data_IF_928626462567
#
_entry.id   IF_928626462567
#
_cell.length_a   1.000
_cell.length_b   1.000
_cell.length_c   1.000
_cell.angle_alpha   90.00
_cell.angle_beta   90.00
_cell.angle_gamma   90.00
#
_symmetry.space_group_name_H-M   'P 1'
#
loop_
_entity.id
_entity.type
_entity.pdbx_description
1 polymer ?
#
# COMPACT_ATOMS: atom_id res chain seq x y z
N UNK A 1 -14.86 24.90 9.66
CA UNK A 1 -14.19 23.57 10.30
C UNK A 1 -13.92 22.43 9.66
N UNK A 2 -12.59 22.45 8.68
CA UNK A 2 -12.33 20.92 8.17
C UNK A 2 -11.45 20.44 8.78
N UNK A 3 -12.41 19.72 9.82
CA UNK A 3 -11.72 18.55 10.12
C UNK A 3 -11.15 17.76 9.19
N UNK A 4 -10.35 17.82 8.86
CA UNK A 4 -9.60 16.48 7.44
C UNK A 4 -8.81 15.65 9.00
N UNK A 5 -9.40 14.87 9.46
CA UNK A 5 -8.98 13.52 10.54
C UNK A 5 -8.07 13.12 9.47
N UNK A 6 -7.05 12.59 9.86
CA UNK A 6 -6.25 11.82 9.69
C UNK A 6 -6.32 10.21 9.68
N UNK A 7 -6.49 9.50 8.92
CA UNK A 7 -7.42 8.47 9.52
C UNK A 7 -6.35 7.71 10.06
N UNK A 8 -5.15 7.73 9.97
CA UNK A 8 -4.01 7.04 10.75
C UNK A 8 -3.90 7.07 12.25
N UNK A 9 -4.40 8.36 12.88
CA UNK A 9 -4.43 9.30 13.91
C UNK A 9 -4.74 8.43 14.50
N UNK A 10 -6.21 8.01 14.28
CA UNK A 10 -7.70 7.63 15.79
C UNK A 10 -6.59 6.10 15.50
N UNK A 11 -5.90 5.23 14.66
CA UNK A 11 -5.11 4.26 16.24
C UNK A 11 -3.82 4.09 15.63
N UNK A 12 -3.69 5.36 16.03
CA UNK A 12 -1.86 5.78 17.37
C UNK A 12 -1.76 5.03 17.88
N UNK A 13 -0.98 4.29 18.47
CA UNK A 13 -0.62 4.18 20.07
C UNK A 13 0.74 4.63 20.43
N UNK A 14 0.84 4.69 21.73
CA UNK A 14 2.20 5.24 21.79
C UNK A 14 2.37 4.17 22.76
N UNK A 15 3.67 3.91 22.81
CA UNK A 15 5.47 2.56 23.47
C UNK A 15 5.57 3.36 24.60
N UNK A 16 5.95 2.45 25.44
CA UNK A 16 6.45 2.73 26.35
C UNK A 16 7.46 4.02 26.39
N UNK A 17 8.21 4.28 25.47
CA UNK A 17 9.46 5.08 25.16
C UNK A 17 8.78 6.46 24.46
N UNK A 18 6.98 6.71 24.62
CA UNK A 18 6.87 8.14 24.15
C UNK A 18 6.95 7.82 22.65
N UNK A 19 7.08 7.25 21.85
CA UNK A 19 7.43 6.91 20.36
C UNK A 19 5.97 6.36 19.69
N UNK A 20 5.61 6.80 18.89
CA UNK A 20 4.33 6.79 17.91
C UNK A 20 4.56 5.12 17.13
N UNK A 21 3.41 4.25 17.49
CA UNK A 21 3.74 3.02 16.57
C UNK A 21 2.06 2.73 15.72
N UNK A 22 2.51 2.09 14.97
CA UNK A 22 1.09 1.60 14.53
C UNK A 22 1.14 -0.24 14.16
N UNK A 23 -0.14 -0.83 14.01
CA UNK A 23 -0.42 -2.17 13.84
C UNK A 23 -0.71 -2.06 12.62
N UNK A 24 0.53 -2.62 11.60
CA UNK A 24 -0.25 -3.25 10.10
C UNK A 24 -1.25 -3.92 9.89
N UNK A 25 -1.74 -4.82 10.58
CA UNK A 25 -3.26 -5.13 10.57
C UNK A 25 -4.00 -4.40 10.84
N UNK A 26 -3.60 -3.37 11.61
CA UNK A 26 -5.47 -2.48 11.79
C UNK A 26 -5.50 -1.24 10.65
N UNK A 27 -4.05 -0.84 10.29
CA UNK A 27 -3.33 0.02 9.38
C UNK A 27 -4.48 -0.84 8.20
N UNK A 28 -4.04 -1.97 7.40
CA UNK A 28 -4.58 -2.60 6.55
C UNK A 28 -6.00 -2.60 6.76
N UNK A 29 -6.74 -2.58 7.49
CA UNK A 29 -8.22 -2.32 7.53
C UNK A 29 -8.53 -1.47 7.76
N UNK A 30 -8.03 -0.20 7.93
CA UNK A 30 -8.25 1.18 7.78
C UNK A 30 -7.99 1.85 6.53
N UNK A 31 -6.94 0.92 5.62
CA UNK A 31 -7.16 1.22 4.10
C UNK A 31 -7.82 0.34 3.22
N UNK A 32 -8.81 -0.13 3.97
CA UNK A 32 -9.50 -0.86 3.18
C UNK A 32 -9.59 -2.38 2.22
N UNK A 33 -7.95 -3.21 3.15
CA UNK A 33 -7.76 -4.65 2.67
C UNK A 33 -8.41 -5.13 3.89
N UNK A 34 -9.66 -6.45 3.34
CA UNK A 34 -10.38 -7.08 4.20
C UNK A 34 -9.45 -8.04 4.72
N UNK A 35 -8.75 -8.72 3.86
CA UNK A 35 -7.83 -9.58 4.34
C UNK A 35 -6.22 -9.10 4.45
N UNK A 36 -5.47 -9.73 5.57
CA UNK A 36 -4.50 -9.19 5.63
C UNK A 36 -3.07 -9.96 4.69
N UNK A 37 -3.21 -10.83 4.05
CA UNK A 37 -2.63 -11.42 3.08
C UNK A 37 -2.50 -10.66 1.57
N UNK A 38 -3.86 -10.00 1.27
CA UNK A 38 -4.02 -8.97 0.33
C UNK A 38 -2.87 -7.89 0.81
N UNK A 39 -2.43 -7.30 2.16
CA UNK A 39 -1.89 -6.45 2.62
C UNK A 39 -0.29 -6.47 2.38
N UNK A 40 0.15 -7.72 2.65
CA UNK A 40 1.34 -8.49 2.50
C UNK A 40 2.61 -7.70 1.49
N UNK A 41 1.34 -7.82 0.13
CA UNK A 41 2.47 -7.31 -1.13
C UNK A 41 2.87 -5.48 -0.86
N UNK A 42 1.72 -5.15 0.07
CA UNK A 42 2.12 -3.66 -0.37
C UNK A 42 3.32 -3.48 0.91
N UNK A 43 2.92 -3.83 1.95
CA UNK A 43 4.37 -4.30 3.33
C UNK A 43 5.71 -4.58 2.51
N UNK A 44 5.63 -5.65 1.57
CA UNK A 44 6.70 -5.70 1.08
C UNK A 44 7.44 -4.72 0.33
N UNK A 45 6.72 -4.02 -0.45
CA UNK A 45 7.26 -2.94 -1.46
C UNK A 45 7.25 -2.01 -0.59
N UNK A 46 6.84 -1.87 0.40
CA UNK A 46 6.82 -0.51 1.58
C UNK A 46 8.40 -0.57 2.61
N UNK A 47 8.86 -1.85 2.67
CA UNK A 47 9.79 -2.42 3.12
C UNK A 47 11.11 -2.13 2.12
N UNK A 48 10.76 -2.59 0.92
CA UNK A 48 11.92 -2.35 -0.42
C UNK A 48 12.37 -0.77 -0.76
N UNK A 49 11.04 -0.14 -0.57
CA UNK A 49 11.62 1.54 -0.94
C UNK A 49 11.89 2.32 0.72
N UNK A 50 11.88 1.84 1.52
CA UNK A 50 12.76 1.87 3.09
C UNK A 50 14.29 1.86 2.97
N UNK A 51 14.58 0.28 2.40
CA UNK A 51 15.96 0.03 2.37
C UNK A 51 16.45 0.76 1.26
N UNK A 52 15.97 1.14 0.17
CA UNK A 52 16.35 1.71 -1.20
C UNK A 52 16.31 3.37 -0.67
N UNK A 53 15.73 3.76 0.16
CA UNK A 53 15.95 5.38 0.92
C UNK A 53 17.36 4.87 1.59
N UNK A 54 18.22 4.06 1.67
CA UNK A 54 19.12 4.25 3.00
C UNK A 54 18.67 3.88 4.54
N UNK A 55 17.25 3.77 4.85
CA UNK A 55 17.05 3.69 6.25
C UNK A 55 16.83 2.12 6.29
N UNK A 56 16.96 1.74 7.87
CA UNK A 56 16.89 0.13 8.40
C UNK A 56 15.83 -0.52 8.20
N UNK A 57 15.09 -1.29 7.85
CA UNK A 57 13.95 -1.58 8.40
C UNK A 57 13.21 -1.94 9.27
N UNK A 58 14.53 -2.52 10.11
CA UNK A 58 13.64 -2.82 11.87
C UNK A 58 13.90 -1.62 12.48
N UNK A 59 14.02 -0.71 12.06
CA UNK A 59 13.64 0.80 13.22
C UNK A 59 11.98 1.37 12.52
N UNK A 60 11.60 0.95 11.42
CA UNK A 60 10.19 1.34 11.00
C UNK A 60 9.70 0.17 10.99
N UNK A 61 9.82 -1.12 10.64
CA UNK A 61 9.17 -2.60 10.14
C UNK A 61 9.53 -3.32 11.47
N UNK A 62 8.85 -3.38 12.66
CA UNK A 62 9.20 -4.73 13.75
C UNK A 62 8.40 -5.81 13.74
N UNK A 63 8.30 -6.73 13.26
CA UNK A 63 7.75 -8.22 13.65
C UNK A 63 7.85 -8.38 14.97
N UNK A 64 6.29 -8.68 15.42
CA UNK A 64 5.83 -9.15 16.78
C UNK A 64 5.02 -9.83 17.00
N UNK A 65 5.01 -10.34 18.14
CA UNK A 65 3.77 -11.62 18.15
C UNK A 65 2.98 -10.96 19.03
N UNK A 66 1.17 -10.71 18.13
CA UNK A 66 0.42 -9.93 18.73
C UNK A 66 -0.63 -10.64 19.72
N UNK A 67 -1.06 -10.82 20.79
CA UNK A 67 -2.14 -11.13 21.57
C UNK A 67 -3.68 -10.95 21.19
N UNK A 68 -4.19 -11.43 20.20
CA UNK A 68 -5.64 -10.91 20.40
C UNK A 68 -6.10 -12.11 20.65
N UNK A 69 -7.63 -11.61 21.14
CA UNK A 69 -8.68 -12.16 21.65
C UNK A 69 -8.92 -12.91 20.62
N UNK A 70 -9.40 -13.66 20.56
CA UNK A 70 -10.33 -14.96 19.87
C UNK A 70 -11.54 -15.46 21.23
N UNK A 71 -13.21 -15.56 20.22
CA UNK A 71 -13.95 -15.74 21.05
C UNK A 71 -13.78 -16.27 22.26
N UNK A 72 -14.74 -16.39 23.63
CA UNK A 72 -14.30 -17.25 24.54
C UNK A 72 -13.43 -16.92 25.65
N UNK A 73 -12.94 -15.70 25.74
CA UNK A 73 -11.41 -15.07 26.10
C UNK A 73 -10.49 -15.60 26.11
N UNK A 74 -10.53 -16.60 25.05
CA UNK A 74 -9.00 -17.22 24.81
C UNK A 74 -8.47 -16.09 24.04
N UNK A 75 -6.82 -16.12 24.08
CA UNK A 75 -5.98 -14.95 23.68
C UNK A 75 -5.33 -16.24 22.76
N UNK A 76 -5.22 -15.75 21.65
CA UNK A 76 -3.72 -15.89 20.21
C UNK A 76 -2.83 -15.48 20.09
N UNK A 77 -1.28 -15.87 20.24
CA UNK A 77 -0.48 -15.19 19.39
C UNK A 77 -0.47 -15.09 17.53
N UNK A 78 -0.12 -14.11 17.12
CA UNK A 78 -0.73 -13.53 15.95
C UNK A 78 0.26 -12.74 15.47
N UNK A 79 1.34 -12.97 14.56
CA UNK A 79 2.75 -12.37 13.60
C UNK A 79 1.60 -11.21 13.52
N UNK A 80 2.25 -10.15 13.47
CA UNK A 80 2.01 -8.42 12.89
C UNK A 80 3.15 -7.64 13.16
N UNK A 81 3.19 -6.74 12.30
CA UNK A 81 4.31 -5.85 12.24
C UNK A 81 3.93 -4.28 12.78
N UNK A 82 4.71 -4.36 14.04
CA UNK A 82 4.69 -2.54 14.00
C UNK A 82 5.20 -1.67 13.25
N UNK A 83 4.79 -0.55 13.00
CA UNK A 83 4.71 0.37 11.99
C UNK A 83 4.98 1.99 12.69
N UNK A 84 6.27 2.39 12.42
CA UNK A 84 6.67 3.25 12.57
C UNK A 84 5.91 4.09 11.94
N UNK A 85 5.90 5.68 12.05
CA UNK A 85 5.37 7.15 11.40
C UNK A 85 5.64 6.92 9.79
N UNK A 86 6.66 7.29 9.30
CA UNK A 86 7.75 7.12 8.30
C UNK A 86 7.10 5.49 7.80
N UNK A 87 6.62 4.47 8.08
CA UNK A 87 6.42 3.05 7.78
C UNK A 87 5.29 3.39 7.11
N UNK A 88 4.14 3.99 7.98
CA UNK A 88 3.22 4.19 7.36
C UNK A 88 2.70 4.83 6.20
N UNK A 89 3.40 6.17 5.97
CA UNK A 89 3.90 6.52 5.02
C UNK A 89 4.40 6.04 3.98
N UNK A 90 5.11 5.22 3.80
CA UNK A 90 5.62 4.19 2.93
C UNK A 90 4.62 3.49 2.35
N UNK A 91 3.93 2.32 3.50
CA UNK A 91 2.74 1.85 3.29
C UNK A 91 1.46 2.57 2.52
N UNK A 92 1.50 3.30 2.58
CA UNK A 92 0.39 4.53 2.27
C UNK A 92 0.30 4.50 0.09
N UNK A 93 1.77 5.07 0.20
CA UNK A 93 2.32 5.22 -1.15
C UNK A 93 2.61 4.23 -2.04
N UNK A 94 2.48 2.82 -1.70
CA UNK A 94 2.74 2.17 -1.94
C UNK A 94 1.48 1.00 -2.10
N UNK A 95 0.41 1.71 -1.70
CA UNK A 95 -0.79 1.17 -1.75
C UNK A 95 -1.89 0.64 -2.89
N UNK A 96 -2.53 0.31 -2.99
CA UNK A 96 -3.47 -0.08 -4.67
C UNK A 96 -3.95 1.14 -4.67
N UNK A 97 -4.24 1.94 -5.52
CA UNK A 97 -5.15 3.37 -5.40
C UNK A 97 -6.31 3.14 -6.01
N UNK A 98 -6.54 1.70 -6.30
CA UNK A 98 -8.00 1.27 -6.43
C UNK A 98 -9.09 1.56 -5.57
N UNK A 99 -7.93 1.87 -4.62
CA UNK A 99 -8.85 1.70 -2.97
C UNK A 99 -9.19 3.26 -2.49
N UNK A 100 -10.38 3.78 -2.66
CA UNK A 100 -10.43 5.22 -2.60
C UNK A 100 -9.80 5.71 -1.15
N UNK A 101 -9.70 5.61 -0.51
CA UNK A 101 -8.58 5.55 1.12
C UNK A 101 -7.06 5.94 0.78
N UNK A 102 -6.78 5.28 -0.19
CA UNK A 102 -5.27 4.88 -0.56
C UNK A 102 -5.47 6.21 -1.36
N UNK A 103 -5.88 6.58 -3.21
CA UNK A 103 -6.02 7.73 -3.84
C UNK A 103 -6.20 8.55 -2.80
N UNK A 104 -7.11 8.66 -2.01
CA UNK A 104 -7.14 10.33 -1.27
C UNK A 104 -6.00 10.23 -0.47
N UNK A 105 -5.29 9.53 0.37
CA UNK A 105 -3.94 9.77 0.93
C UNK A 105 -2.99 10.03 -0.08
N UNK A 106 -2.87 9.36 -1.08
CA UNK A 106 -1.48 9.84 -2.34
C UNK A 106 -2.11 11.39 -2.74
N UNK A 107 -3.65 11.50 -3.39
CA UNK A 107 -4.00 13.11 -3.09
C UNK A 107 -3.80 13.78 -2.48
N UNK A 108 -3.58 13.59 -1.01
CA UNK A 108 -3.06 14.24 0.04
C UNK A 108 -1.82 14.80 -0.07
N UNK A 109 -0.76 13.39 -0.03
CA UNK A 109 0.67 13.83 -0.49
C UNK A 109 0.90 14.96 -1.76
N UNK A 110 0.51 14.44 -2.59
CA UNK A 110 0.90 14.97 -3.95
C UNK A 110 0.47 16.59 -3.61
N UNK A 111 -0.33 17.02 -2.78
CA UNK A 111 -1.13 18.58 -2.85
C UNK A 111 -0.04 19.28 -1.27
N UNK A 112 0.38 18.12 -0.54
CA UNK A 112 1.24 18.49 0.71
C UNK A 112 2.64 19.04 0.21
N UNK A 113 3.02 18.12 -0.72
CA UNK A 113 4.71 18.17 -0.89
C UNK A 113 4.61 19.38 -2.04
N UNK A 114 3.63 19.53 -3.25
CA UNK A 114 3.36 21.09 -3.97
C UNK A 114 3.05 22.43 -2.81
N UNK A 115 2.36 22.18 -1.81
CA UNK A 115 1.95 23.11 -0.55
C UNK A 115 3.29 23.71 -0.01
N UNK A 116 4.28 22.83 0.48
CA UNK A 116 5.63 23.01 0.61
C UNK A 116 6.58 23.61 -0.36
N UNK A 117 6.72 22.65 -1.00
CA UNK A 117 7.85 23.48 -2.43
C UNK A 117 7.08 24.77 -2.64
N UNK A 118 5.59 25.12 -2.49
CA UNK A 118 5.36 26.29 -2.58
C UNK A 118 5.40 27.57 -1.37
N UNK A 119 5.69 27.22 -0.19
CA UNK A 119 5.94 27.54 0.96
C UNK A 119 7.18 27.68 1.01
N UNK A 120 8.14 27.49 0.61
CA UNK A 120 9.62 27.61 0.30
C UNK A 120 10.24 28.29 -0.86
N UNK A 121 9.04 28.32 -2.26
CA UNK A 121 9.10 29.51 -3.34
C UNK A 121 8.86 30.85 -3.24
N UNK A 122 9.55 31.73 -3.18
CA UNK A 122 10.03 33.04 -3.02
C UNK A 122 8.93 33.72 -3.92
N UNK A 123 8.80 33.35 -5.07
CA UNK A 123 7.99 34.09 -6.42
C UNK A 123 6.43 33.81 -5.80
N UNK A 124 5.85 32.67 -5.25
CA UNK A 124 5.10 32.39 -4.87
C UNK A 124 4.55 32.68 -3.48
N UNK A 125 5.49 33.18 -3.18
CA UNK A 125 4.78 34.01 -1.76
C UNK A 125 3.96 35.21 -1.87
N UNK A 126 4.70 35.94 -2.92
CA UNK A 126 4.52 37.48 -3.49
C UNK A 126 3.42 37.09 -4.26
N UNK A 127 2.51 36.62 -4.29
CA UNK A 127 1.27 36.07 -5.52
C UNK A 127 0.35 36.36 -3.84
N UNK A 128 -0.38 36.99 -4.50
CA UNK A 128 -2.45 37.25 -3.99
C UNK A 128 -2.60 36.13 -3.48
N UNK A 129 -3.97 36.17 -2.35
CA UNK A 129 -4.43 34.84 -2.14
C UNK A 129 -5.25 34.44 -3.04
N UNK A 130 -6.14 35.20 -3.76
CA UNK A 130 -6.73 34.88 -4.56
C UNK A 130 -6.15 33.94 -5.85
N UNK A 131 -5.22 34.49 -6.30
CA UNK A 131 -4.03 34.00 -7.49
C UNK A 131 -3.19 32.71 -6.95
N UNK A 132 -2.96 32.52 -5.46
CA UNK A 132 -2.62 31.35 -4.74
C UNK A 132 -3.81 30.22 -5.20
N UNK A 133 -4.89 30.37 -4.66
CA UNK A 133 -6.20 29.78 -4.66
C UNK A 133 -5.98 29.22 -5.91
N UNK A 134 -6.19 30.11 -7.26
CA UNK A 134 -6.67 29.58 -8.51
C UNK A 134 -5.60 28.83 -9.09
N UNK A 135 -4.17 28.80 -8.46
CA UNK A 135 -3.13 27.98 -9.25
C UNK A 135 -3.15 26.68 -8.76
N UNK A 136 -2.95 26.54 -7.18
CA UNK A 136 -3.05 25.57 -6.68
C UNK A 136 -4.36 24.78 -6.78
N UNK A 137 -5.86 25.14 -7.36
CA UNK A 137 -6.54 24.48 -7.57
C UNK A 137 -6.59 23.58 -9.23
N UNK A 138 -5.69 24.67 -10.36
CA UNK A 138 -5.36 24.11 -11.95
C UNK A 138 -4.42 23.10 -12.12
N UNK A 139 -3.70 23.41 -10.84
CA UNK A 139 -2.32 21.97 -10.69
C UNK A 139 -3.45 20.83 -10.19
N UNK A 140 -3.90 21.06 -9.42
CA UNK A 140 -4.75 19.45 -8.73
C UNK A 140 -5.58 18.94 -9.79
N UNK A 141 -5.96 19.79 -10.77
CA UNK A 141 -7.14 19.40 -11.70
C UNK A 141 -5.98 18.06 -12.56
N UNK A 142 -5.00 18.75 -12.97
CA UNK A 142 -3.65 18.65 -13.95
C UNK A 142 -3.26 17.23 -13.52
N UNK A 143 -2.74 17.24 -12.16
CA UNK A 143 -2.22 15.93 -11.51
C UNK A 143 -3.23 14.35 -11.82
N UNK A 144 -4.59 15.56 -10.87
CA UNK A 144 -5.63 14.27 -10.78
C UNK A 144 -5.84 13.64 -12.33
N UNK A 145 -5.60 14.13 -13.50
CA UNK A 145 -6.21 14.11 -14.58
C UNK A 145 -4.78 12.71 -14.71
N UNK A 146 -3.48 13.56 -14.85
CA UNK A 146 -2.64 12.53 -14.97
C UNK A 146 -2.64 10.93 -14.59
N UNK A 147 -3.18 11.00 -13.08
CA UNK A 147 -2.94 9.59 -12.31
C UNK A 147 -4.17 9.03 -12.60
N UNK A 148 -5.42 9.49 -13.20
CA UNK A 148 -6.38 8.92 -13.94
C UNK A 148 -6.34 7.92 -15.17
N UNK A 149 -5.28 9.11 -16.22
CA UNK A 149 -4.76 8.39 -17.41
C UNK A 149 -3.47 7.52 -17.23
N UNK A 150 -2.51 7.96 -16.24
CA UNK A 150 -1.41 6.62 -15.94
C UNK A 150 -2.10 5.53 -15.47
N UNK A 151 -3.57 5.62 -14.45
CA UNK A 151 -3.95 4.51 -14.10
C UNK A 151 -4.65 3.27 -15.40
N UNK A 152 -5.61 3.83 -16.36
CA UNK A 152 -5.69 3.66 -17.89
C UNK A 152 -4.99 2.71 -17.91
N UNK A 153 -3.82 4.13 -18.67
CA UNK A 153 -2.18 3.36 -19.16
C UNK A 153 -2.58 1.61 -18.92
N UNK A 154 -2.04 1.52 -17.57
CA UNK A 154 -1.68 0.76 -16.98
C UNK A 154 -2.92 -0.83 -16.90
N UNK A 155 -3.62 -0.24 -17.00
CA UNK A 155 -4.69 -1.56 -17.06
C UNK A 155 -4.74 -1.36 -18.35
N UNK A 156 -5.13 -0.82 -19.46
CA UNK A 156 -5.08 -1.04 -20.87
C UNK A 156 -3.85 -2.13 -21.15
N UNK A 157 -2.39 -1.72 -20.75
CA UNK A 157 -1.22 -2.91 -21.07
C UNK A 157 -1.42 -4.24 -20.24
N UNK A 158 -1.69 -4.36 -19.12
CA UNK A 158 -2.03 -5.58 -18.64
C UNK A 158 -3.21 -6.28 -19.01
N UNK A 159 -4.39 -5.87 -19.94
CA UNK A 159 -5.15 -6.30 -20.33
C UNK A 159 -4.63 -6.75 -22.05
N UNK A 160 -3.64 -6.01 -22.72
CA UNK A 160 -3.77 -6.36 -24.20
C UNK A 160 -1.98 -7.54 -23.99
N UNK A 161 -1.42 -7.37 -23.09
CA UNK A 161 -0.59 -8.18 -22.84
C UNK A 161 -1.36 -9.26 -22.17
N UNK A 162 -2.69 -9.77 -21.57
CA UNK A 162 -3.38 -10.58 -21.05
C UNK A 162 -3.75 -11.22 -22.61
N UNK A 163 -4.36 -10.59 -23.19
CA UNK A 163 -4.62 -10.90 -24.15
C UNK A 163 -3.82 -11.64 -25.36
N UNK A 164 -2.69 -11.30 -25.80
CA UNK A 164 -1.66 -11.55 -26.69
C UNK A 164 -1.34 -12.98 -26.05
N UNK A 165 -1.15 -12.80 -25.11
CA UNK A 165 -0.53 -14.45 -24.09
C UNK A 165 -1.58 -15.64 -24.20
N UNK A 166 -2.94 -15.53 -24.08
CA UNK A 166 -4.05 -15.99 -24.25
C UNK A 166 -4.39 -16.67 -26.12
N UNK A 167 -4.19 -15.19 -26.56
CA UNK A 167 -4.19 -15.74 -28.21
C UNK A 167 -3.01 -16.82 -28.90
N UNK A 168 -1.74 -16.21 -27.94
CA UNK A 168 -0.86 -17.43 -28.32
C UNK A 168 -1.12 -18.65 -27.88
N UNK A 169 -1.27 -18.87 -26.56
CA UNK A 169 -1.67 -19.97 -26.33
C UNK A 169 -2.89 -21.38 -27.05
N UNK A 170 -3.88 -20.32 -27.42
CA UNK A 170 -4.71 -21.04 -28.26
C UNK A 170 -4.14 -21.22 -30.21
N UNK A 171 -3.31 -20.16 -30.43
CA UNK A 171 -2.77 -20.57 -31.57
C UNK A 171 -1.70 -21.90 -31.69
N UNK A 172 -1.43 -22.27 -30.39
CA UNK A 172 -0.47 -22.83 -29.93
C UNK A 172 -1.04 -24.89 -29.92
N UNK A 173 -1.87 -24.66 -30.18
CA UNK A 173 -2.72 -25.31 -29.23
C UNK A 173 -3.10 -25.95 -27.68
N UNK A 174 -2.49 -24.86 -27.14
CA UNK A 174 -2.37 -24.99 -25.77
C UNK A 174 -3.65 -24.85 -25.34
N UNK A 175 -3.86 -25.73 -23.86
CA UNK A 175 -5.12 -25.21 -22.85
C UNK A 175 -5.10 -24.25 -21.95
N UNK A 176 -6.79 -23.41 -22.26
CA UNK A 176 -6.22 -21.93 -21.78
C UNK A 176 -6.15 -21.82 -20.36
N UNK A 177 -5.39 -20.68 -19.60
CA UNK A 177 -5.57 -20.88 -17.87
C UNK A 177 -6.48 -20.86 -17.11
N UNK A 178 -7.65 -20.30 -17.72
CA UNK A 178 -9.23 -20.40 -17.40
C UNK A 178 -9.55 -21.99 -16.98
N UNK A 179 -9.34 -22.66 -18.20
CA UNK A 179 -9.59 -24.43 -17.88
C UNK A 179 -8.54 -25.01 -17.49
N UNK A 180 -7.54 -24.84 -16.81
CA UNK A 180 -6.65 -25.27 -16.23
C UNK A 180 -7.28 -26.01 -15.07
N UNK A 181 -6.91 -27.25 -14.62
CA UNK A 181 -7.69 -28.06 -13.26
C UNK A 181 -7.18 -27.18 -12.28
N UNK A 182 -8.01 -26.24 -11.18
CA UNK A 182 -7.92 -25.59 -10.09
C UNK A 182 -6.89 -26.88 -9.40
N UNK A 183 -5.53 -27.01 -9.24
CA UNK A 183 -4.83 -27.63 -8.46
C UNK A 183 -5.09 -28.12 -7.03
N UNK A 184 -5.03 -29.17 -6.42
CA UNK A 184 -5.99 -29.74 -5.12
C UNK A 184 -4.87 -29.45 -3.95
N UNK A 185 -3.65 -29.45 -4.47
CA UNK A 185 -2.73 -28.72 -3.47
C UNK A 185 -1.96 -27.48 -3.87
N UNK A 186 -1.77 -26.74 -2.67
CA UNK A 186 -1.08 -25.15 -2.41
C UNK A 186 0.11 -25.37 -2.96
N UNK A 187 0.96 -24.60 -3.59
CA UNK A 187 2.08 -24.51 -3.83
C UNK A 187 3.02 -24.29 -2.23
N UNK A 188 2.51 -24.17 -1.15
CA UNK A 188 3.02 -23.65 0.03
C UNK A 188 3.06 -25.36 0.41
N UNK A 189 2.18 -25.99 0.46
CA UNK A 189 1.79 -27.90 0.60
C UNK A 189 3.01 -28.45 -0.15
N UNK A 190 3.35 -28.16 -1.01
CA UNK A 190 4.26 -28.53 -2.14
C UNK A 190 5.79 -28.73 -1.27
N UNK A 191 5.99 -27.77 -1.51
CA UNK A 191 7.12 -26.69 -0.53
C UNK A 191 7.76 -27.35 0.81
N UNK A 192 6.71 -27.40 1.46
CA UNK A 192 6.72 -28.14 2.81
C UNK A 192 7.08 -29.86 2.23
N UNK A 193 6.34 -30.69 1.47
CA UNK A 193 6.51 -31.71 0.98
C UNK A 193 7.88 -32.10 0.62
N UNK A 194 8.21 -31.01 -0.35
CA UNK A 194 9.93 -31.21 -0.53
C UNK A 194 11.00 -30.93 0.27
N UNK A 195 10.91 -30.06 1.66
CA UNK A 195 11.52 -29.86 2.31
C UNK A 195 11.35 -30.81 3.60
N UNK A 196 10.40 -31.70 3.28
CA UNK A 196 10.48 -32.89 4.46
C UNK A 196 11.38 -34.27 3.55
N UNK A 197 11.13 -34.29 2.03
CA UNK A 197 11.82 -35.23 1.59
C UNK A 197 13.34 -35.20 1.22
N UNK A 198 13.47 -33.83 0.98
CA UNK A 198 15.04 -33.25 1.26
C UNK A 198 16.09 -33.26 2.78
N UNK A 199 15.40 -33.86 3.58
CA UNK A 199 15.93 -33.93 4.91
C UNK A 199 15.79 -35.26 5.49
N UNK A 200 15.38 -36.35 4.36
CA UNK A 200 15.71 -37.94 4.79
C UNK A 200 17.00 -38.43 4.04
#
# INVERSE_FOLDING_TARGET
>A
MNEHHQPFEEIKLINANGAEQWSARQLGKLLGYSEYRHFIPVLTRAKEACENSGHTIDDHFEEILDMVKIGSNAKRALKDIVLSRYACYLVLQNGDPAKPVIAAGQTYFAIQTRRQELADDEAFKQLREDEKRLFLRNELKEHNKQLVEAAQQANTTHFDVGSKVRQTIQELGGTMPEELPTPQVSIKQLENSVKITEKK
#
